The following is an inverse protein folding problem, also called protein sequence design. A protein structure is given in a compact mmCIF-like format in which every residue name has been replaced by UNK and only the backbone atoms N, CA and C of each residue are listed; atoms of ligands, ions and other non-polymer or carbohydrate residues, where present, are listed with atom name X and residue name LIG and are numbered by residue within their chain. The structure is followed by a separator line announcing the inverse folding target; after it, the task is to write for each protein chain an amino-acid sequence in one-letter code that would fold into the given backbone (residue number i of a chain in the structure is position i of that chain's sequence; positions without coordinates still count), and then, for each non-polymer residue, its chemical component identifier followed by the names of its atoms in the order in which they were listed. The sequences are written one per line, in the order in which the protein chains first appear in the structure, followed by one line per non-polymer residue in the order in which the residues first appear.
data_IF_691802084927
#
_entry.id   IF_691802084927
#
_cell.length_a   1.000
_cell.length_b   1.000
_cell.length_c   1.000
_cell.angle_alpha   90.00
_cell.angle_beta   90.00
_cell.angle_gamma   90.00
#
_symmetry.space_group_name_H-M   'P 1'
#
loop_
_entity.id
_entity.type
_entity.pdbx_description
1 polymer ?
#
# COMPACT_ATOMS: atom_id res chain seq x y z
N UNK A 1 -3.35 11.75 -8.31
CA UNK A 1 -2.48 12.19 -7.47
C UNK A 1 -1.08 11.12 -7.45
N UNK A 2 -0.30 11.94 -6.15
CA UNK A 2 0.99 11.41 -5.83
C UNK A 2 0.85 10.06 -4.96
N UNK A 3 0.00 9.76 -4.52
CA UNK A 3 -0.13 8.51 -2.82
C UNK A 3 0.48 6.99 -3.38
N UNK A 4 0.29 6.78 -4.31
CA UNK A 4 0.83 5.45 -4.77
C UNK A 4 2.56 5.58 -4.70
N UNK A 5 2.83 6.56 -5.33
CA UNK A 5 4.43 6.82 -5.37
C UNK A 5 5.31 6.87 -4.36
N UNK A 6 4.12 7.59 -3.12
CA UNK A 6 4.99 8.19 -1.51
C UNK A 6 4.57 6.89 -0.80
N UNK A 7 3.90 6.08 -1.12
CA UNK A 7 3.54 4.80 -0.07
C UNK A 7 5.00 3.88 -0.92
N UNK A 8 5.36 3.49 -2.45
CA UNK A 8 6.34 2.95 -2.81
C UNK A 8 7.66 3.46 -2.00
N UNK A 9 7.59 4.67 -1.63
CA UNK A 9 9.14 5.60 -1.63
C UNK A 9 9.08 4.82 0.38
N UNK A 10 7.86 4.86 1.06
CA UNK A 10 8.10 5.10 2.79
C UNK A 10 8.12 3.46 2.79
N UNK A 11 7.89 2.62 1.81
CA UNK A 11 7.95 1.27 2.05
C UNK A 11 9.50 0.95 1.71
N UNK A 12 9.96 1.35 0.63
CA UNK A 12 11.57 0.98 0.04
C UNK A 12 12.30 2.00 0.94
N UNK A 13 12.04 2.87 1.74
CA UNK A 13 12.67 3.40 2.98
C UNK A 13 12.84 2.60 4.06
N UNK A 14 11.94 1.56 4.32
CA UNK A 14 11.88 0.75 5.61
C UNK A 14 12.64 -0.54 5.15
N UNK A 15 11.85 -1.19 4.25
CA UNK A 15 12.34 -2.59 4.05
C UNK A 15 13.20 -3.38 2.58
N UNK A 16 13.75 -1.79 2.17
CA UNK A 16 14.65 -1.50 1.27
C UNK A 16 14.14 -1.53 -0.21
N UNK A 17 14.71 -1.91 -1.41
CA UNK A 17 14.40 -1.61 -2.58
C UNK A 17 13.35 -2.53 -2.81
N UNK A 18 12.55 -2.59 -3.35
CA UNK A 18 11.08 -3.56 -3.61
C UNK A 18 10.54 -4.02 -5.29
N UNK A 19 11.85 -5.01 -5.81
CA UNK A 19 11.42 -5.50 -7.29
C UNK A 19 9.96 -6.31 -7.16
N UNK A 20 9.62 -5.85 -8.43
CA UNK A 20 7.83 -6.46 -9.11
C UNK A 20 6.89 -5.47 -8.12
N UNK A 21 7.07 -4.28 -7.68
CA UNK A 21 6.27 -3.30 -7.63
C UNK A 21 6.32 -2.26 -8.32
N UNK A 22 4.93 -1.69 -8.78
CA UNK A 22 4.85 -0.87 -9.61
C UNK A 22 4.04 0.25 -9.08
N UNK A 23 3.67 1.47 -8.71
CA UNK A 23 2.90 2.58 -8.91
C UNK A 23 2.17 2.82 -9.73
N UNK A 24 1.13 2.94 -9.39
CA UNK A 24 0.25 3.53 -10.84
C UNK A 24 -0.86 4.96 -10.30
N UNK A 25 -0.22 5.44 -10.61
CA UNK A 25 -0.60 6.87 -10.28
C UNK A 25 -2.76 6.89 -10.68
N UNK A 26 -3.74 7.39 -10.64
CA UNK A 26 -4.97 8.08 -11.12
C UNK A 26 -4.99 9.44 -10.98
N UNK A 27 -4.89 9.93 -11.79
CA UNK A 27 -4.88 11.01 -11.75
C UNK A 27 -7.27 11.84 -11.87
N UNK A 28 -7.20 12.65 -11.64
CA UNK A 28 -8.93 13.30 -11.60
C UNK A 28 -9.58 12.85 -13.26
N UNK A 29 -8.79 13.55 -14.17
CA UNK A 29 -8.88 13.22 -15.80
C UNK A 29 -8.57 12.50 -16.33
N UNK A 30 -9.20 11.53 -15.93
CA UNK A 30 -8.24 10.16 -16.49
C UNK A 30 -9.09 9.36 -17.91
N UNK A 31 -8.47 8.43 -18.98
CA UNK A 31 -9.30 7.63 -20.11
C UNK A 31 -9.17 6.69 -19.14
N UNK A 32 -10.77 6.42 -18.50
CA UNK A 32 -10.65 4.98 -17.85
C UNK A 32 -10.13 3.96 -18.86
N UNK A 33 -10.83 3.54 -20.01
CA UNK A 33 -10.16 2.69 -20.67
C UNK A 33 -8.34 2.53 -20.77
N UNK A 34 -8.06 3.55 -21.00
CA UNK A 34 -6.29 3.54 -20.73
C UNK A 34 -5.77 3.34 -19.95
N UNK A 35 -6.27 3.63 -18.46
CA UNK A 35 -5.53 3.57 -17.50
C UNK A 35 -5.84 1.82 -16.61
N UNK A 36 -7.31 1.37 -17.30
CA UNK A 36 -7.26 -0.18 -17.18
C UNK A 36 -6.34 -0.65 -17.70
N UNK A 37 -6.02 -0.32 -18.44
CA UNK A 37 -4.74 -1.17 -19.48
C UNK A 37 -3.73 -1.10 -18.96
N UNK A 38 -3.07 0.33 -18.45
CA UNK A 38 -2.14 0.64 -18.00
C UNK A 38 -2.01 -0.64 -16.41
N UNK A 39 -3.07 -0.75 -15.93
CA UNK A 39 -3.13 -1.11 -14.48
C UNK A 39 -2.86 -2.74 -14.81
N UNK A 40 -3.65 -3.23 -15.74
CA UNK A 40 -3.30 -4.56 -15.90
C UNK A 40 -1.79 -4.52 -16.86
N UNK A 41 -1.62 -3.74 -17.44
CA UNK A 41 -0.18 -3.90 -18.15
C UNK A 41 0.86 -3.90 -17.11
N UNK A 42 0.68 -3.57 -16.07
CA UNK A 42 1.23 -3.08 -14.66
C UNK A 42 1.85 -4.73 -13.80
N UNK A 43 0.13 -5.59 -13.65
CA UNK A 43 -0.25 -6.41 -12.87
C UNK A 43 1.07 -7.55 -13.67
N UNK A 44 0.88 -7.18 -15.13
CA UNK A 44 1.11 -8.30 -15.82
C UNK A 44 2.87 -8.65 -15.69
N UNK A 45 3.42 -7.38 -15.78
CA UNK A 45 4.89 -7.38 -15.87
C UNK A 45 5.14 -7.25 -14.56
N UNK A 46 4.56 -7.22 -13.39
CA UNK A 46 5.31 -7.88 -12.04
C UNK A 46 4.83 -9.40 -11.89
N UNK A 47 4.38 -9.73 -12.57
CA UNK A 47 3.74 -11.41 -12.44
C UNK A 47 4.52 -12.28 -12.54
N UNK A 48 5.27 -13.32 -11.46
CA UNK A 48 6.66 -13.77 -11.86
C UNK A 48 6.14 -15.59 -11.28
N UNK A 49 5.10 -15.32 -11.34
CA UNK A 49 3.92 -17.08 -11.29
C UNK A 49 3.63 -17.12 -10.21
N UNK A 50 4.13 -16.81 -9.13
CA UNK A 50 3.41 -16.49 -7.51
C UNK A 50 2.24 -15.72 -7.18
N UNK A 51 1.46 -15.41 -8.48
CA UNK A 51 0.47 -14.27 -8.56
C UNK A 51 0.97 -13.13 -8.08
N UNK A 52 -0.23 -12.33 -8.22
CA UNK A 52 -0.14 -10.71 -7.82
C UNK A 52 -1.22 -10.02 -7.11
N UNK A 53 -0.88 -8.76 -6.07
CA UNK A 53 -1.79 -7.83 -5.06
C UNK A 53 -1.59 -6.86 -5.67
N UNK A 54 -2.88 -6.61 -6.30
CA UNK A 54 -3.08 -5.03 -6.65
C UNK A 54 -4.01 -4.27 -5.09
N UNK A 55 -2.80 -3.20 -4.69
CA UNK A 55 -3.44 -2.56 -3.56
C UNK A 55 -4.17 -1.08 -3.69
N UNK A 56 -5.02 -0.59 -3.45
CA UNK A 56 -5.83 0.43 -3.41
C UNK A 56 -6.05 0.89 -2.16
N UNK A 57 -6.50 2.42 -2.42
CA UNK A 57 -6.17 3.22 -1.14
C UNK A 57 -7.89 3.09 -0.96
N UNK A 58 -9.02 2.88 -1.51
CA UNK A 58 -10.24 2.80 -1.00
C UNK A 58 -10.86 1.78 -2.12
N UNK A 59 -12.39 0.87 -1.49
CA UNK A 59 -12.88 -0.03 -2.21
C UNK A 59 -13.68 1.28 -2.61
N UNK A 60 -14.48 0.90 -3.82
CA UNK A 60 -15.77 1.65 -4.71
C UNK A 60 -15.05 3.33 -5.22
N UNK A 61 -14.07 3.16 -5.03
CA UNK A 61 -13.23 4.36 -5.75
C UNK A 61 -13.27 4.23 -7.30
N UNK A 62 -12.67 5.27 -7.95
CA UNK A 62 -11.83 5.18 -9.08
C UNK A 62 -11.18 3.83 -9.33
N UNK A 63 -9.95 3.76 -8.70
CA UNK A 63 -8.97 2.78 -8.46
C UNK A 63 -9.07 1.78 -8.50
N UNK A 64 -10.21 1.35 -7.29
CA UNK A 64 -10.81 -0.67 -7.02
C UNK A 64 -11.32 -0.96 -8.56
N UNK A 65 -12.70 0.20 -9.00
CA UNK A 65 -13.58 -0.48 -10.10
C UNK A 65 -12.43 -0.30 -11.00
N UNK A 66 -11.17 0.18 -11.48
CA UNK A 66 -11.00 0.30 -12.63
C UNK A 66 -9.60 -0.80 -12.96
N UNK A 67 -9.24 -1.49 -11.51
CA UNK A 67 -8.36 -2.90 -10.91
C UNK A 67 -9.12 -3.81 -11.11
N UNK A 68 -10.72 -4.42 -11.35
CA UNK A 68 -11.17 -5.13 -11.40
C UNK A 68 -11.23 -6.39 -12.67
N UNK A 69 -10.69 -5.51 -13.74
CA UNK A 69 -10.15 -6.04 -15.00
C UNK A 69 -9.03 -6.63 -15.10
N UNK A 70 -7.98 -6.04 -14.23
CA UNK A 70 -6.58 -6.86 -13.47
C UNK A 70 -7.13 -8.06 -13.34
N UNK A 71 -8.11 -8.46 -12.17
CA UNK A 71 -8.26 -9.26 -11.55
C UNK A 71 -9.20 -10.54 -12.20
N UNK A 72 -9.53 -10.03 -13.45
CA UNK A 72 -9.82 -11.40 -14.42
C UNK A 72 -8.90 -12.66 -14.39
N UNK A 73 -7.91 -12.18 -14.18
CA UNK A 73 -6.89 -13.42 -14.56
C UNK A 73 -6.80 -14.45 -13.17
N UNK A 74 -6.89 -15.61 -12.88
CA UNK A 74 -6.38 -16.33 -11.84
C UNK A 74 -5.33 -16.01 -10.99
N UNK A 75 -5.12 -16.06 -9.72
CA UNK A 75 -3.98 -15.88 -8.87
C UNK A 75 -3.60 -14.43 -8.53
N UNK A 76 -4.82 -13.32 -9.07
CA UNK A 76 -4.89 -12.30 -8.71
C UNK A 76 -5.50 -11.83 -7.67
N UNK A 77 -5.46 -10.61 -6.31
CA UNK A 77 -5.88 -10.15 -5.53
C UNK A 77 -5.61 -8.83 -5.64
N UNK A 78 -7.48 -7.93 -5.40
CA UNK A 78 -7.25 -6.44 -4.57
C UNK A 78 -7.10 -6.48 -2.84
N UNK A 79 -6.33 -5.80 -2.99
CA UNK A 79 -6.13 -5.43 -0.97
C UNK A 79 -6.42 -4.20 -1.18
N UNK A 80 -7.71 -3.49 -0.69
CA UNK A 80 -7.83 -1.84 -0.35
C UNK A 80 -7.59 -1.26 0.89
N UNK A 81 -7.78 -0.13 1.32
CA UNK A 81 -7.35 -0.01 2.50
C UNK A 81 -5.83 0.45 3.03
N UNK A 82 -5.43 0.87 1.70
CA UNK A 82 -3.54 1.10 1.84
C UNK A 82 -2.89 1.80 3.06
N UNK A 83 -2.58 1.28 3.78
CA UNK A 83 -1.51 2.19 4.72
C UNK A 83 -0.26 1.32 4.89
N UNK A 84 0.73 2.32 5.46
CA UNK A 84 1.93 1.70 5.68
C UNK A 84 2.47 0.42 6.58
N UNK A 85 1.82 0.30 7.76
CA UNK A 85 1.43 -1.24 8.16
C UNK A 85 1.15 -2.44 7.43
N UNK A 86 0.28 -2.28 6.46
CA UNK A 86 0.08 -3.14 5.64
C UNK A 86 0.88 -3.63 4.57
N UNK A 87 1.39 -2.83 4.14
CA UNK A 87 2.66 -2.63 2.95
C UNK A 87 3.73 -2.98 3.10
N UNK A 88 4.14 -2.47 4.56
CA UNK A 88 5.72 -3.01 4.74
C UNK A 88 5.27 -4.64 4.96
N UNK A 89 3.98 -5.09 6.05
CA UNK A 89 3.87 -6.84 5.82
C UNK A 89 3.32 -7.08 4.99
N UNK A 90 3.25 -7.04 3.77
CA UNK A 90 3.19 -7.68 2.50
C UNK A 90 4.10 -7.63 1.91
N UNK A 91 5.23 -6.78 1.65
CA UNK A 91 6.67 -6.41 1.13
C UNK A 91 7.70 -8.09 1.88
N UNK A 92 7.20 -7.50 3.38
CA UNK A 92 7.82 -8.99 3.81
C UNK A 92 7.29 -10.07 4.23
N UNK A 93 6.38 -10.36 3.66
CA UNK A 93 5.32 -11.71 2.94
C UNK A 93 5.04 -12.48 2.01
N UNK A 94 6.25 -11.98 0.91
CA UNK A 94 6.19 -12.15 -0.35
C UNK A 94 6.61 -13.97 -0.69
N UNK A 95 7.53 -14.17 0.13
CA UNK A 95 7.94 -15.46 0.21
C UNK A 95 6.86 -17.17 0.44
N UNK A 96 5.33 -16.29 1.07
CA UNK A 96 4.57 -16.75 1.39
C UNK A 96 3.11 -17.21 0.29
N UNK A 97 2.64 -18.29 0.15
CA UNK A 97 1.32 -18.30 -0.77
C UNK A 97 0.10 -16.91 -0.11
N UNK A 98 0.33 -16.59 -1.63
CA UNK A 98 -0.68 -15.49 -2.25
C UNK A 98 -1.98 -15.22 -0.85
N UNK A 99 -2.40 -16.15 -0.37
CA UNK A 99 -3.58 -15.64 0.08
C UNK A 99 -3.29 -16.11 1.69
N UNK A 100 -2.18 -15.96 2.00
CA UNK A 100 -1.70 -15.75 3.55
C UNK A 100 -0.57 -14.75 3.55
N UNK A 101 0.01 -14.22 2.46
CA UNK A 101 0.58 -12.90 2.62
C UNK A 101 -0.25 -11.65 2.59
N UNK A 102 -1.73 -11.97 1.80
CA UNK A 102 -2.69 -10.99 2.31
C UNK A 102 -3.21 -11.25 3.27
N UNK A 103 -3.59 -12.28 3.72
CA UNK A 103 -4.18 -12.39 5.32
C UNK A 103 -3.45 -11.62 6.31
N UNK A 104 -2.19 -12.02 6.34
CA UNK A 104 -1.02 -11.23 7.53
C UNK A 104 -0.94 -9.53 7.21
N UNK A 105 -1.13 -9.25 5.76
CA UNK A 105 -0.90 -8.25 5.43
C UNK A 105 -2.27 -7.12 5.88
N UNK A 106 -3.25 -7.53 5.36
CA UNK A 106 -4.79 -7.70 5.88
C UNK A 106 -5.00 -6.93 7.86
N UNK A 107 -4.01 -8.07 8.42
CA UNK A 107 -4.15 -7.96 10.10
C UNK A 107 -3.51 -7.04 10.69
N UNK A 108 -2.25 -6.89 9.44
CA UNK A 108 -1.08 -5.42 10.23
C UNK A 108 -1.88 -4.63 9.75
N UNK A 109 -2.53 -4.34 9.05
CA UNK A 109 -3.18 -2.99 7.98
C UNK A 109 -3.97 -2.56 9.56
N UNK A 110 -5.47 -3.60 9.92
CA UNK A 110 -5.78 -3.71 10.90
C UNK A 110 -5.74 -3.26 12.23
N UNK A 111 -4.51 -3.59 12.75
CA UNK A 111 -3.88 -3.88 14.19
C UNK A 111 -3.61 -2.01 14.40
N UNK A 112 -2.73 -1.69 13.26
CA UNK A 112 -2.45 -0.11 13.35
C UNK A 112 -3.47 0.97 13.39
N UNK A 113 -4.67 0.27 12.64
CA UNK A 113 -6.11 1.80 12.60
C UNK A 113 -6.20 1.89 14.01
N UNK A 114 -5.55 2.85 14.98
CA UNK A 114 -6.18 2.62 16.51
C UNK A 114 -6.25 4.43 16.97
N UNK A 115 -6.58 4.96 17.86
CA UNK A 115 -6.44 6.17 18.04
C UNK A 115 -5.57 6.19 19.95
N UNK A 116 -4.73 6.96 19.77
CA UNK A 116 -4.12 7.26 21.51
C UNK A 116 -5.04 8.25 21.94
N UNK A 117 -5.42 7.89 22.80
CA UNK A 117 -6.20 9.24 23.86
C UNK A 117 -5.69 9.02 25.39
N UNK A 118 -4.69 10.26 25.45
CA UNK A 118 -3.61 10.70 26.44
C UNK A 118 -4.50 10.42 27.49
N UNK A 119 -4.94 10.05 28.40
CA UNK A 119 -5.61 10.51 29.80
C UNK A 119 -4.93 11.73 30.59
N UNK A 120 -4.36 12.40 30.38
CA UNK A 120 -3.70 13.74 30.79
C UNK A 120 -2.98 14.33 29.94
N UNK A 121 -2.63 15.67 30.18
CA UNK A 121 -2.01 16.23 28.98
C UNK A 121 -0.38 16.11 28.85
N UNK A 122 -0.05 15.57 27.52
CA UNK A 122 1.46 15.40 27.53
C UNK A 122 2.05 16.71 27.80
N UNK A 123 3.69 15.99 28.49
CA UNK A 123 4.18 17.06 29.79
C UNK A 123 4.91 17.94 27.89
N UNK A 124 4.95 19.23 28.91
CA UNK A 124 5.56 19.98 27.86
C UNK A 124 6.82 19.36 27.62
N UNK A 125 6.95 19.13 26.19
CA UNK A 125 8.38 19.06 25.51
C UNK A 125 9.58 19.57 26.50
N UNK A 126 10.10 19.37 27.20
CA UNK A 126 11.15 20.12 27.91
C UNK A 126 12.11 20.71 26.83
N UNK A 127 11.80 22.37 27.12
CA UNK A 127 12.60 23.28 26.13
C UNK A 127 13.90 23.06 26.84
N UNK A 128 15.00 22.52 26.15
CA UNK A 128 15.95 22.31 26.55
C UNK A 128 16.42 23.27 26.68
N UNK A 129 17.08 23.83 28.18
CA UNK A 129 17.40 24.63 28.94
C UNK A 129 18.94 25.29 27.96
N UNK A 130 18.97 25.85 27.34
CA UNK A 130 20.19 26.38 27.02
C UNK A 130 20.97 27.43 27.97
N UNK A 131 21.33 26.12 28.68
CA UNK A 131 22.24 27.14 29.83
C UNK A 131 23.61 26.77 30.13
N UNK A 132 24.61 27.35 30.19
CA UNK A 132 26.25 27.42 30.38
C UNK A 132 26.73 26.61 29.63
N UNK A 133 28.19 27.84 28.87
CA UNK A 133 29.57 26.43 28.71
C UNK A 133 29.81 28.24 28.00
#
# INVERSE_FOLDING_TARGET
GGLAREYRAAVEHVVGPQPGVKAVAIEADHDRAAKRAEISAAADAVDEGDGVVIVTDMFGGSPSNLSLGACAKPGRVILYGANLPMLIKLAKSRHLELGEAVRRAREAGRKYIDAFEPAAPLPKAAEGGGGAG
#
